data_IF_901710834306
#
_entry.id   IF_901710834306
#
_cell.length_a   1.000
_cell.length_b   1.000
_cell.length_c   1.000
_cell.angle_alpha   90.00
_cell.angle_beta   90.00
_cell.angle_gamma   90.00
#
_symmetry.space_group_name_H-M   'P 1'
#
loop_
_entity.id
_entity.type
_entity.pdbx_description
1 polymer ?
#
# COMPACT_ATOMS: atom_id res chain seq x y z
N UNK A 1 15.48 4.48 32.57
CA UNK A 1 15.63 3.17 31.61
C UNK A 1 15.22 3.94 30.46
N UNK A 2 15.49 4.82 29.42
CA UNK A 2 14.68 5.41 28.47
C UNK A 2 14.29 3.79 27.45
N UNK A 3 13.60 2.62 27.67
CA UNK A 3 13.23 1.69 26.55
C UNK A 3 13.07 2.70 24.89
N UNK A 4 13.72 2.30 23.97
CA UNK A 4 13.38 2.70 22.66
C UNK A 4 12.22 2.41 22.39
N UNK A 5 11.53 3.51 22.48
CA UNK A 5 9.90 3.13 21.62
C UNK A 5 10.57 2.56 20.23
N UNK A 6 10.33 1.33 19.92
CA UNK A 6 10.45 1.02 19.02
C UNK A 6 9.41 1.36 18.18
N UNK A 7 9.41 2.35 17.30
CA UNK A 7 9.10 3.31 16.63
C UNK A 7 8.04 1.98 15.55
N UNK A 8 6.91 1.35 16.07
CA UNK A 8 7.27 0.65 14.97
C UNK A 8 6.41 1.11 13.32
N UNK A 9 7.18 0.89 12.94
CA UNK A 9 7.55 1.12 11.04
C UNK A 9 6.38 1.58 10.74
N UNK A 10 5.51 2.73 10.24
CA UNK A 10 4.09 2.85 9.64
C UNK A 10 3.67 1.49 8.73
N UNK A 11 2.57 0.88 8.86
CA UNK A 11 2.78 -0.45 8.27
C UNK A 11 1.96 0.60 6.68
N UNK A 12 2.89 -0.16 5.88
CA UNK A 12 2.77 -0.20 4.20
C UNK A 12 0.96 0.44 4.15
N UNK A 13 0.56 1.17 3.92
CA UNK A 13 -0.78 1.58 3.77
C UNK A 13 -1.16 2.55 2.62
N UNK A 14 -1.87 2.47 1.49
CA UNK A 14 -1.90 3.01 0.50
C UNK A 14 -1.37 2.81 -0.92
N UNK A 15 -1.80 3.65 -1.78
CA UNK A 15 -1.28 3.41 -3.32
C UNK A 15 -0.11 3.40 -3.66
N UNK A 16 0.69 2.78 -4.28
CA UNK A 16 1.84 3.08 -5.03
C UNK A 16 1.80 3.00 -6.43
N UNK A 17 1.97 3.78 -6.93
CA UNK A 17 1.13 3.64 -9.23
C UNK A 17 3.09 3.46 -9.26
N UNK A 18 2.99 2.58 -10.39
CA UNK A 18 4.62 2.09 -11.54
C UNK A 18 4.93 3.73 -11.77
N UNK A 19 6.41 3.83 -12.14
CA UNK A 19 6.22 5.09 -13.12
C UNK A 19 6.24 4.97 -14.48
N UNK A 20 6.04 3.76 -14.59
CA UNK A 20 5.45 3.91 -16.23
C UNK A 20 3.70 3.58 -16.65
N UNK A 21 2.68 4.06 -14.89
CA UNK A 21 1.44 4.00 -14.98
C UNK A 21 0.84 3.14 -15.35
N UNK A 22 1.12 1.64 -16.06
CA UNK A 22 0.64 0.86 -16.21
C UNK A 22 -0.09 0.17 -15.14
N UNK A 23 0.61 -0.18 -13.81
CA UNK A 23 0.07 -1.08 -12.84
C UNK A 23 0.21 0.11 -11.41
N UNK A 24 -0.98 -0.19 -10.35
CA UNK A 24 -0.69 -0.02 -9.18
C UNK A 24 -0.90 -0.55 -7.91
N UNK A 25 -0.08 -0.56 -7.21
CA UNK A 25 -0.36 -1.62 -6.03
C UNK A 25 -0.90 -0.66 -4.67
N UNK A 26 -2.03 -1.64 -4.24
CA UNK A 26 -2.59 -1.28 -3.19
C UNK A 26 -2.09 -2.05 -1.90
N UNK A 27 -1.72 -1.91 -0.82
CA UNK A 27 -1.41 -1.91 0.49
C UNK A 27 -2.37 -1.83 1.44
N UNK A 28 -2.86 -2.81 2.09
CA UNK A 28 -4.07 -2.89 3.09
C UNK A 28 -3.76 -3.50 4.12
N UNK A 29 -3.12 -2.98 5.25
CA UNK A 29 -3.74 -3.55 6.66
C UNK A 29 -4.04 -4.18 6.83
N UNK A 30 -4.33 -5.51 7.03
CA UNK A 30 -5.26 -6.44 7.47
C UNK A 30 -6.32 -5.87 9.02
N UNK A 31 -7.17 -4.90 9.52
CA UNK A 31 -7.53 -5.08 11.28
C UNK A 31 -7.78 -5.94 11.63
N UNK A 32 -7.60 -7.18 11.18
CA UNK A 32 -8.12 -8.05 12.21
C UNK A 32 -6.85 -8.85 12.49
N UNK A 33 -5.33 -8.44 12.26
CA UNK A 33 -4.85 -9.19 12.88
C UNK A 33 -3.51 -8.27 13.59
N UNK A 34 -3.12 -8.88 14.28
CA UNK A 34 -2.02 -8.37 15.95
C UNK A 34 -1.33 -7.87 16.08
N UNK A 35 -1.41 -6.72 16.32
CA UNK A 35 -0.68 -5.43 16.34
C UNK A 35 0.47 -5.79 16.77
N UNK A 36 1.71 -6.86 16.94
CA UNK A 36 2.66 -7.30 16.71
C UNK A 36 3.57 -8.08 15.73
N UNK A 37 2.14 -8.71 14.77
CA UNK A 37 2.69 -9.23 13.88
C UNK A 37 1.03 -8.94 12.68
N UNK A 38 1.06 -7.87 11.69
CA UNK A 38 -0.08 -7.48 11.19
C UNK A 38 0.05 -7.57 9.86
N UNK A 39 -0.13 -8.62 9.35
CA UNK A 39 -0.66 -8.76 8.04
C UNK A 39 -0.81 -7.89 7.00
N UNK A 40 -0.07 -7.61 5.91
CA UNK A 40 -0.78 -6.41 4.69
C UNK A 40 -1.22 -7.46 3.56
N UNK A 41 -2.35 -7.21 3.28
CA UNK A 41 -2.17 -7.45 1.68
C UNK A 41 -1.81 -6.57 1.00
N UNK A 42 -1.75 -7.11 -0.19
CA UNK A 42 -1.16 -6.32 -1.45
C UNK A 42 -2.27 -6.93 -2.43
N UNK A 43 -2.58 -5.80 -3.35
CA UNK A 43 -3.49 -5.99 -4.33
C UNK A 43 -2.86 -5.12 -5.93
N UNK A 44 -2.50 -5.81 -6.77
CA UNK A 44 -2.12 -5.38 -7.59
C UNK A 44 -3.04 -5.24 -8.62
N UNK A 45 -3.55 -4.17 -9.51
CA UNK A 45 -4.32 -3.46 -10.36
C UNK A 45 -3.69 -2.76 -11.49
N UNK A 46 -4.58 -2.70 -12.45
CA UNK A 46 -3.80 -2.10 -13.88
C UNK A 46 -4.07 -0.70 -13.45
N UNK A 47 -3.64 0.29 -14.36
CA UNK A 47 -3.76 1.57 -14.03
C UNK A 47 -4.42 2.41 -15.95
N UNK A 48 -5.11 3.15 -15.48
CA UNK A 48 -4.79 3.85 -16.19
C UNK A 48 -3.92 4.92 -16.51
N UNK A 49 -3.56 5.60 -17.31
CA UNK A 49 -2.57 6.76 -18.04
C UNK A 49 -2.54 8.03 -16.86
N UNK A 50 -3.47 8.09 -16.26
CA UNK A 50 -3.91 8.92 -15.08
C UNK A 50 -3.65 8.55 -13.58
N UNK A 51 -3.21 7.41 -13.36
CA UNK A 51 -2.95 6.49 -12.43
C UNK A 51 -4.22 5.90 -11.66
N UNK A 52 -5.30 6.21 -12.38
CA UNK A 52 -6.72 5.17 -11.91
C UNK A 52 -6.35 3.81 -12.03
N UNK A 53 -7.27 3.22 -10.89
CA UNK A 53 -6.97 1.89 -10.73
C UNK A 53 -8.28 1.24 -11.57
N UNK A 54 -7.77 0.38 -12.56
CA UNK A 54 -9.43 -0.16 -13.18
C UNK A 54 -9.72 -1.23 -12.78
N UNK A 55 -9.18 -2.27 -13.17
CA UNK A 55 -9.07 -3.99 -12.74
C UNK A 55 -8.14 -4.42 -11.84
N UNK A 56 -8.38 -5.26 -11.17
CA UNK A 56 -7.80 -6.32 -10.09
C UNK A 56 -6.94 -7.64 -10.97
N UNK A 57 -5.86 -7.50 -10.92
CA UNK A 57 -4.71 -8.64 -11.33
C UNK A 57 -4.52 -9.49 -10.31
N UNK A 58 -4.37 -9.06 -9.23
CA UNK A 58 -3.78 -10.01 -8.23
C UNK A 58 -4.13 -9.44 -7.09
N UNK A 59 -4.52 -10.21 -5.81
CA UNK A 59 -4.13 -9.89 -4.50
C UNK A 59 -3.00 -11.14 -4.09
N UNK A 60 -2.79 -10.31 -2.97
CA UNK A 60 -1.34 -11.42 -2.50
C UNK A 60 -1.16 -10.83 -0.75
N UNK A 61 -1.06 -12.22 -0.18
CA UNK A 61 -1.27 -11.81 1.35
C UNK A 61 0.61 -11.84 1.69
N UNK A 62 0.83 -11.15 2.28
CA UNK A 62 2.22 -10.32 2.80
C UNK A 62 2.09 -10.16 4.25
N UNK A 63 3.74 -10.94 4.73
CA UNK A 63 4.03 -10.71 6.26
C UNK A 63 3.93 -9.59 6.48
N UNK A 64 4.34 -8.59 7.78
CA UNK A 64 4.87 -7.10 7.78
C UNK A 64 6.16 -6.92 7.50
N UNK A 65 7.08 -7.19 7.36
CA UNK A 65 8.24 -7.36 7.01
C UNK A 65 8.53 -7.35 5.48
N UNK A 66 7.77 -8.65 4.93
CA UNK A 66 8.18 -8.84 3.63
C UNK A 66 7.05 -7.75 2.41
N UNK A 67 6.09 -7.53 3.32
CA UNK A 67 5.26 -6.05 3.01
C UNK A 67 6.40 -5.06 3.21
N UNK A 68 7.25 -4.52 4.12
CA UNK A 68 8.06 -3.82 4.34
C UNK A 68 8.99 -3.30 3.25
N UNK A 69 9.79 -4.60 3.19
CA UNK A 69 10.45 -4.55 1.99
C UNK A 69 10.19 -4.43 1.12
N UNK A 70 8.78 -5.02 0.05
CA UNK A 70 7.99 -4.59 -0.90
C UNK A 70 8.03 -3.37 -0.85
N UNK A 71 7.80 -2.72 0.06
CA UNK A 71 7.63 -0.91 -0.09
C UNK A 71 8.58 -0.52 0.04
N UNK A 72 9.20 -0.25 0.32
CA UNK A 72 10.72 -0.23 0.46
C UNK A 72 11.51 0.00 -1.15
N UNK A 73 11.38 -1.29 -1.25
CA UNK A 73 11.51 -1.55 -2.95
C UNK A 73 11.28 -0.67 -4.21
N UNK A 74 9.58 -0.82 -3.87
CA UNK A 74 9.32 -0.18 -4.99
C UNK A 74 9.41 1.40 -4.76
N UNK A 75 9.44 2.04 -3.86
CA UNK A 75 9.69 3.43 -3.77
C UNK A 75 11.17 3.85 -4.19
N UNK A 76 11.98 2.25 -3.79
CA UNK A 76 13.48 2.89 -4.57
C UNK A 76 13.76 2.29 -6.01
N UNK A 77 12.45 2.10 -6.73
CA UNK A 77 12.46 1.78 -7.99
C UNK A 77 11.61 3.28 -8.97
N UNK A 78 11.15 4.43 -8.37
CA UNK A 78 10.58 5.05 -8.40
C UNK A 78 9.21 5.08 -8.78
N UNK A 79 8.25 4.15 -7.62
CA UNK A 79 7.04 4.10 -7.86
C UNK A 79 6.78 5.24 -6.84
N UNK A 80 5.55 6.21 -7.20
CA UNK A 80 4.80 7.10 -6.59
C UNK A 80 3.85 6.69 -5.85
N UNK A 81 4.35 7.03 -4.57
CA UNK A 81 2.73 7.29 -3.19
C UNK A 81 2.12 7.89 -3.63
N UNK A 82 0.59 7.43 -4.31
CA UNK A 82 -0.55 8.35 -4.41
C UNK A 82 -0.97 8.71 -3.68
N UNK A 83 -0.93 9.92 -2.43
CA UNK A 83 -1.55 10.21 -1.36
C UNK A 83 -3.28 10.14 -1.59
N UNK A 84 -3.61 10.36 -3.20
CA UNK A 84 -4.86 10.87 -3.64
C UNK A 84 -5.72 9.01 -3.07
N UNK A 85 -6.56 9.25 -1.92
CA UNK A 85 -7.29 8.30 -1.85
C UNK A 85 -8.49 8.17 -3.11
N UNK A 86 -8.72 7.53 -3.90
CA UNK A 86 -9.69 7.51 -4.95
C UNK A 86 -10.84 7.43 -4.14
N UNK A 87 -11.11 7.51 -3.01
CA UNK A 87 -12.14 7.07 -2.35
C UNK A 87 -13.03 8.72 -1.67
N UNK A 88 -12.77 10.12 -2.46
CA UNK A 88 -13.58 10.81 -2.50
C UNK A 88 -14.84 10.39 -2.73
N UNK A 89 -15.62 9.64 -2.82
CA UNK A 89 -16.78 9.62 -3.15
C UNK A 89 -17.40 10.93 -1.75
N UNK A 90 -18.11 12.38 -2.56
CA UNK A 90 -18.63 12.88 -2.03
C UNK A 90 -19.77 12.72 -1.25
N UNK A 91 -20.05 12.40 -0.29
CA UNK A 91 -21.56 12.67 0.25
C UNK A 91 -22.00 13.53 0.32
N UNK A 92 -22.73 14.11 -1.35
CA UNK A 92 -23.32 15.44 -1.64
C UNK A 92 -24.42 14.74 -2.02
N UNK A 93 -25.74 14.24 -1.24
CA UNK A 93 -27.51 14.04 -1.56
C UNK A 93 -28.04 14.06 -0.25
#
# INVERSE_FOLDING_TARGET
>A
MNQPIREALPTPTGWLVAPTRDFCLFFIRDPKSVMVAPTVFTQLWYCHEDGTPTKLKNTRKLDYESAHETWNELLSNDWELVEHQFNACVDAA
#
